data_IF_386527900621
#
_entry.id   IF_386527900621
#
_cell.length_a   1.000
_cell.length_b   1.000
_cell.length_c   1.000
_cell.angle_alpha   90.00
_cell.angle_beta   90.00
_cell.angle_gamma   90.00
#
_symmetry.space_group_name_H-M   'P 1'
#
loop_
_entity.id
_entity.type
_entity.pdbx_description
1 polymer ?
#
# COMPACT_ATOMS: atom_id res chain seq x y z
N UNK A 1 0.98 -36.36 -51.07
CA UNK A 1 1.86 -36.34 -49.34
C UNK A 1 1.69 -37.93 -49.33
N UNK A 2 3.03 -38.12 -48.78
CA UNK A 2 3.06 -39.35 -47.88
C UNK A 2 2.88 -39.76 -46.27
N UNK A 3 2.31 -40.94 -46.47
CA UNK A 3 1.35 -40.57 -45.31
C UNK A 3 2.29 -40.47 -43.93
N UNK A 4 3.74 -40.52 -43.49
CA UNK A 4 4.69 -39.72 -42.93
C UNK A 4 4.36 -38.14 -42.97
N UNK A 5 4.71 -37.63 -43.79
CA UNK A 5 4.21 -35.98 -44.09
C UNK A 5 2.98 -35.45 -43.55
N UNK A 6 1.81 -36.45 -43.69
CA UNK A 6 0.35 -36.43 -43.12
C UNK A 6 0.65 -36.21 -41.95
N UNK A 7 1.10 -37.66 -41.17
CA UNK A 7 1.37 -37.35 -39.80
C UNK A 7 2.46 -36.03 -38.69
N UNK A 8 3.69 -36.21 -40.05
CA UNK A 8 4.41 -34.90 -39.40
C UNK A 8 2.89 -33.44 -39.29
N UNK A 9 2.04 -33.53 -39.93
CA UNK A 9 1.45 -32.06 -39.75
C UNK A 9 0.41 -32.18 -38.98
N UNK A 10 0.24 -33.18 -38.74
CA UNK A 10 -0.99 -33.51 -37.84
C UNK A 10 -0.33 -32.94 -36.33
N UNK A 11 1.07 -33.46 -36.02
CA UNK A 11 1.64 -33.50 -34.73
C UNK A 11 1.82 -31.86 -34.86
N UNK A 12 2.32 -31.00 -35.58
CA UNK A 12 2.25 -30.04 -36.36
C UNK A 12 1.10 -29.01 -35.43
N UNK A 13 -0.31 -29.25 -36.03
CA UNK A 13 -0.96 -28.83 -35.94
C UNK A 13 -1.55 -29.01 -34.07
N UNK A 14 -1.48 -30.24 -33.64
CA UNK A 14 -1.86 -30.49 -32.51
C UNK A 14 -0.74 -29.46 -31.89
N UNK A 15 0.68 -29.92 -31.82
CA UNK A 15 1.87 -28.82 -30.75
C UNK A 15 1.02 -27.21 -30.81
N UNK A 16 0.91 -26.95 -32.12
CA UNK A 16 0.54 -25.73 -32.64
C UNK A 16 -0.73 -24.74 -31.50
N UNK A 17 -1.69 -25.66 -31.50
CA UNK A 17 -2.97 -25.97 -30.56
C UNK A 17 -2.54 -25.70 -29.52
N UNK A 18 -1.73 -26.79 -28.41
CA UNK A 18 -1.07 -26.54 -27.06
C UNK A 18 -0.79 -25.47 -27.40
N UNK A 19 -0.13 -24.81 -27.61
CA UNK A 19 0.69 -23.65 -27.35
C UNK A 19 -0.41 -22.63 -27.19
N UNK A 20 -1.13 -22.62 -28.26
CA UNK A 20 -1.89 -21.48 -27.61
C UNK A 20 -2.84 -21.80 -26.99
N UNK A 21 -3.37 -22.75 -26.63
CA UNK A 21 -3.61 -22.90 -25.14
C UNK A 21 -2.72 -22.62 -23.68
N UNK A 22 -2.32 -23.12 -24.06
CA UNK A 22 -0.85 -22.67 -22.83
C UNK A 22 -1.07 -21.15 -23.07
N UNK A 23 -0.86 -20.30 -24.25
CA UNK A 23 -0.65 -18.98 -23.89
C UNK A 23 -2.22 -18.21 -23.76
N UNK A 24 -3.23 -18.84 -24.21
CA UNK A 24 -4.51 -18.44 -23.19
C UNK A 24 -4.99 -18.69 -21.95
N UNK A 25 -4.34 -19.61 -21.07
CA UNK A 25 -3.86 -20.03 -19.46
C UNK A 25 -3.22 -19.15 -18.87
N UNK A 26 -1.76 -19.04 -19.75
CA UNK A 26 -1.51 -17.81 -19.07
C UNK A 26 -1.72 -16.33 -19.30
N UNK A 27 -1.89 -16.01 -20.28
CA UNK A 27 -2.82 -14.75 -20.48
C UNK A 27 -3.61 -14.79 -19.28
N UNK A 28 -4.64 -15.26 -18.95
CA UNK A 28 -5.53 -15.34 -18.00
C UNK A 28 -4.75 -15.32 -16.21
N UNK A 29 -4.21 -16.14 -16.50
CA UNK A 29 -3.36 -16.01 -14.94
C UNK A 29 -2.53 -14.63 -14.81
N UNK A 30 -1.95 -14.40 -16.09
CA UNK A 30 -1.55 -12.21 -15.79
C UNK A 30 -2.43 -11.38 -15.41
N UNK A 31 -3.54 -11.65 -15.95
CA UNK A 31 -4.62 -10.73 -15.91
C UNK A 31 -5.43 -10.86 -14.53
N UNK A 32 -5.61 -11.95 -13.77
CA UNK A 32 -5.87 -12.89 -12.69
C UNK A 32 -4.76 -11.73 -11.46
N UNK A 33 -3.59 -11.99 -11.69
CA UNK A 33 -2.62 -11.34 -10.60
C UNK A 33 -2.40 -10.41 -10.99
N UNK A 34 -2.49 -9.31 -12.12
CA UNK A 34 -3.06 -8.12 -12.18
C UNK A 34 -4.08 -7.79 -11.39
N UNK A 35 -4.80 -8.08 -11.06
CA UNK A 35 -5.96 -7.73 -10.73
C UNK A 35 -5.92 -7.96 -9.12
N UNK A 36 -4.96 -9.07 -8.66
CA UNK A 36 -5.12 -9.38 -7.31
C UNK A 36 -3.64 -7.94 -6.27
N UNK A 37 -2.84 -7.88 -7.99
CA UNK A 37 -1.80 -6.72 -7.19
C UNK A 37 -2.17 -5.25 -6.86
N UNK A 38 -3.53 -5.13 -7.63
CA UNK A 38 -3.54 -3.61 -7.58
C UNK A 38 -4.77 -3.83 -6.37
N UNK A 39 -5.55 -4.76 -6.05
CA UNK A 39 -6.22 -5.27 -4.69
C UNK A 39 -5.08 -4.91 -3.47
N UNK A 40 -4.52 -5.17 -3.35
CA UNK A 40 -2.75 -5.45 -2.39
C UNK A 40 -2.59 -3.94 -2.16
N UNK A 41 -2.11 -3.49 -3.24
CA UNK A 41 -2.11 -2.04 -3.65
C UNK A 41 -2.59 -1.09 -2.97
N UNK A 42 -4.33 -1.28 -3.26
CA UNK A 42 -5.43 -0.39 -2.56
C UNK A 42 -5.46 -0.82 -0.65
N UNK A 43 -5.46 -2.34 -0.72
CA UNK A 43 -5.49 -2.18 0.79
C UNK A 43 -4.26 -2.10 1.50
N UNK A 44 -3.24 -1.69 0.83
CA UNK A 44 -1.91 -1.54 1.50
C UNK A 44 -1.77 0.18 2.05
N UNK A 45 -2.36 0.91 0.94
CA UNK A 45 -2.20 2.64 0.89
C UNK A 45 -4.04 2.39 2.00
N UNK A 46 -5.11 1.79 1.98
CA UNK A 46 -5.66 2.40 2.97
C UNK A 46 -4.99 1.62 5.04
N UNK A 47 -4.16 0.90 4.68
CA UNK A 47 -3.62 0.47 6.00
C UNK A 47 -2.80 1.53 6.42
N UNK A 48 -1.90 2.13 5.29
CA UNK A 48 -0.86 2.92 5.53
C UNK A 48 -1.61 3.75 6.00
N UNK A 49 -2.83 4.66 5.93
CA UNK A 49 -3.58 5.67 6.29
C UNK A 49 -4.11 5.41 7.51
N UNK A 50 -5.12 4.47 7.90
CA UNK A 50 -5.24 3.72 8.83
C UNK A 50 -3.69 4.04 9.95
N UNK A 51 -2.90 3.23 9.94
CA UNK A 51 -1.79 3.67 10.75
C UNK A 51 -0.95 4.94 10.90
N UNK A 52 -1.40 6.21 9.74
CA UNK A 52 -0.78 7.46 10.34
C UNK A 52 -1.63 8.04 11.41
N UNK A 53 -3.54 7.78 10.78
CA UNK A 53 -4.56 8.42 11.37
C UNK A 53 -4.25 7.46 13.35
N UNK A 54 -4.14 6.37 13.49
CA UNK A 54 -3.64 5.69 15.10
C UNK A 54 -2.25 6.20 15.39
N UNK A 55 -1.13 6.33 15.16
CA UNK A 55 -0.29 7.24 15.38
C UNK A 55 -0.81 8.45 15.58
N UNK A 56 -1.23 9.07 14.97
CA UNK A 56 -1.38 10.60 15.51
C UNK A 56 -2.46 10.59 16.71
N UNK A 57 -3.32 9.66 16.30
CA UNK A 57 -4.31 9.42 17.78
C UNK A 57 -3.26 8.98 18.84
N UNK A 58 -2.36 8.56 18.77
CA UNK A 58 -1.61 7.51 19.86
C UNK A 58 -0.68 8.89 20.54
N UNK A 59 -0.19 9.79 20.09
CA UNK A 59 0.32 10.86 20.26
C UNK A 59 -0.53 11.85 21.02
N UNK A 60 -1.19 12.28 20.77
CA UNK A 60 -2.98 12.85 21.08
C UNK A 60 -2.79 12.55 22.47
N UNK A 61 -3.17 11.14 22.62
CA UNK A 61 -3.47 10.38 23.72
C UNK A 61 -2.20 10.79 24.61
N UNK A 62 -1.11 10.49 24.37
CA UNK A 62 -0.09 10.67 25.50
C UNK A 62 0.43 11.70 26.18
N UNK A 63 0.58 12.75 25.43
CA UNK A 63 0.19 13.80 25.73
C UNK A 63 -0.77 13.98 26.62
N UNK A 64 -2.07 13.92 26.15
CA UNK A 64 -3.04 14.34 27.19
C UNK A 64 -2.82 13.76 28.64
N UNK A 65 -2.57 12.54 28.54
CA UNK A 65 -1.72 11.28 29.92
C UNK A 65 -0.91 12.11 30.44
N UNK A 66 0.25 12.23 29.69
CA UNK A 66 1.63 13.23 30.70
C UNK A 66 1.33 14.78 31.51
N UNK A 67 0.15 15.45 30.55
CA UNK A 67 -0.99 16.44 31.08
C UNK A 67 -0.85 16.18 32.46
N UNK A 68 -2.24 15.09 32.34
CA UNK A 68 -2.52 14.73 33.75
C UNK A 68 -2.06 14.29 34.55
N UNK A 69 -0.85 13.89 34.44
CA UNK A 69 0.13 13.20 35.34
C UNK A 69 0.57 14.22 36.12
N UNK A 70 1.18 15.05 35.30
CA UNK A 70 1.53 16.38 35.81
C UNK A 70 1.11 16.92 36.93
N UNK A 71 -0.19 16.89 37.13
CA UNK A 71 -0.59 17.69 37.91
C UNK A 71 -1.04 19.11 38.09
N UNK A 72 -0.73 20.08 37.11
CA UNK A 72 -0.21 21.07 37.12
C UNK A 72 -1.66 21.55 36.67
N UNK A 73 -1.82 23.28 37.12
CA UNK A 73 -2.94 23.76 36.78
C UNK A 73 -3.40 23.75 35.71
N UNK A 74 -4.65 23.81 35.38
CA UNK A 74 -5.89 23.23 34.34
C UNK A 74 -5.00 24.40 33.07
N UNK A 75 -5.18 25.82 33.39
CA UNK A 75 -4.69 26.79 32.49
C UNK A 75 -3.37 26.49 31.94
N UNK A 76 -2.19 26.08 32.65
CA UNK A 76 -0.78 25.63 32.30
C UNK A 76 -1.03 24.42 31.52
N UNK A 77 -1.23 23.49 32.07
CA UNK A 77 -1.67 22.09 30.86
C UNK A 77 -2.77 22.52 29.53
N UNK A 78 -3.39 23.38 29.76
CA UNK A 78 -3.91 23.73 28.06
C UNK A 78 -2.90 24.74 27.73
N UNK A 79 -1.96 25.32 27.91
CA UNK A 79 -1.22 25.89 27.21
C UNK A 79 -0.10 25.24 26.84
N UNK A 80 0.71 24.19 27.59
CA UNK A 80 1.54 23.54 27.39
C UNK A 80 1.00 22.58 26.26
N UNK A 81 -0.86 22.01 25.94
CA UNK A 81 -1.25 21.06 25.45
C UNK A 81 -1.32 21.74 23.69
N UNK A 82 -2.00 22.96 23.93
CA UNK A 82 -1.74 23.80 22.68
C UNK A 82 -0.48 24.05 22.15
N UNK A 83 1.20 24.64 22.82
CA UNK A 83 2.29 24.53 22.68
C UNK A 83 2.95 23.03 21.82
N UNK A 84 2.58 22.18 22.32
CA UNK A 84 2.57 20.84 22.03
C UNK A 84 2.20 20.06 20.59
N UNK A 85 0.80 20.40 20.69
CA UNK A 85 0.16 20.04 19.27
C UNK A 85 0.78 20.96 18.26
N UNK A 86 0.83 22.37 18.62
CA UNK A 86 1.30 23.29 17.38
C UNK A 86 2.92 23.01 17.12
N UNK A 87 3.97 21.98 17.76
CA UNK A 87 4.86 21.73 17.17
C UNK A 87 5.02 20.01 16.59
N UNK A 88 3.96 19.66 16.99
CA UNK A 88 4.23 18.19 16.49
C UNK A 88 3.31 18.57 14.54
N UNK A 89 2.35 19.73 14.92
CA UNK A 89 1.76 19.56 13.25
C UNK A 89 3.22 20.68 12.78
N UNK A 90 3.60 20.89 13.01
CA UNK A 90 5.35 21.22 12.23
C UNK A 90 6.18 20.74 11.64
N UNK A 91 6.22 19.35 13.12
CA UNK A 91 7.41 17.95 12.56
C UNK A 91 6.35 17.25 11.70
N UNK A 92 5.39 17.13 11.75
CA UNK A 92 4.48 17.10 10.63
C UNK A 92 4.32 17.40 9.35
N UNK A 93 4.61 18.57 8.78
CA UNK A 93 4.38 19.34 7.89
C UNK A 93 5.99 19.73 7.45
N UNK A 94 7.12 19.63 8.77
CA UNK A 94 8.69 19.26 7.88
C UNK A 94 9.07 17.84 7.47
N UNK A 95 8.33 17.01 7.66
CA UNK A 95 8.10 15.51 7.33
C UNK A 95 7.62 15.62 6.15
N UNK A 96 6.56 15.66 5.56
CA UNK A 96 5.81 15.39 4.40
C UNK A 96 6.82 16.71 3.65
N UNK A 97 6.81 17.64 3.81
CA UNK A 97 7.80 18.71 2.73
C UNK A 97 9.01 17.60 2.64
N UNK A 98 9.50 16.65 3.15
CA UNK A 98 10.85 16.11 2.76
C UNK A 98 10.47 15.20 2.54
N UNK A 99 9.33 14.53 2.79
CA UNK A 99 8.84 13.23 1.51
C UNK A 99 8.34 13.54 0.53
N UNK A 100 7.56 14.76 -0.31
CA UNK A 100 7.53 15.04 -1.10
C UNK A 100 8.54 15.79 -1.74
N UNK A 101 9.61 15.87 -1.60
CA UNK A 101 10.98 16.11 -1.93
C UNK A 101 11.84 14.95 -2.50
N UNK A 102 11.72 14.06 -1.36
CA UNK A 102 12.30 12.61 -1.66
C UNK A 102 11.74 12.34 -2.84
N UNK A 103 10.37 12.24 -3.31
CA UNK A 103 9.48 11.81 -4.16
C UNK A 103 9.27 12.05 -5.57
N UNK A 104 9.73 13.84 -5.91
CA UNK A 104 10.34 14.47 -7.16
C UNK A 104 11.69 13.98 -7.72
#
# INVERSE_FOLDING_TARGET
>A
MTHNEQLQLDALYQNALRLIEQRDALQQEIEAQRGEIADLKARLSEQCDELEGLESRNRQLLMARALIVSGTDMGIAKERLSQMIKRMDQSIALLELQHSTATT
#
